data_IF_100853930158
#
_entry.id   IF_100853930158
#
_cell.length_a   1.000
_cell.length_b   1.000
_cell.length_c   1.000
_cell.angle_alpha   90.00
_cell.angle_beta   90.00
_cell.angle_gamma   90.00
#
_symmetry.space_group_name_H-M   'P 1'
#
loop_
_entity.id
_entity.type
_entity.pdbx_description
1 polymer ?
#
# COMPACT_ATOMS: atom_id res chain seq x y z
N UNK A 1 16.87 -23.65 1.55
CA UNK A 1 16.29 -22.84 1.85
C UNK A 1 15.06 -22.89 3.18
N UNK A 2 14.57 -22.71 4.11
CA UNK A 2 13.87 -22.90 5.23
C UNK A 2 12.97 -21.33 5.35
N UNK A 3 11.97 -21.07 4.45
CA UNK A 3 11.00 -19.74 4.83
C UNK A 3 10.55 -20.24 6.20
N UNK A 4 10.19 -19.42 7.11
CA UNK A 4 9.60 -19.19 8.07
C UNK A 4 9.04 -17.99 7.91
N UNK A 5 7.81 -18.09 8.44
CA UNK A 5 6.50 -17.21 8.85
C UNK A 5 6.15 -17.07 9.93
N UNK A 6 6.44 -15.73 10.81
CA UNK A 6 5.92 -15.60 11.91
C UNK A 6 4.61 -14.28 12.01
N UNK A 7 3.93 -14.23 12.72
CA UNK A 7 3.01 -12.75 12.89
C UNK A 7 3.45 -12.59 13.98
N UNK A 8 3.43 -11.44 14.27
CA UNK A 8 3.69 -10.35 15.12
C UNK A 8 2.36 -9.80 15.68
N UNK A 9 1.80 -9.44 17.11
CA UNK A 9 0.98 -8.41 17.26
C UNK A 9 1.94 -7.24 18.17
N UNK A 10 2.16 -6.18 17.33
CA UNK A 10 2.83 -5.40 18.00
C UNK A 10 1.86 -4.06 18.63
N UNK A 11 2.35 -3.73 19.62
CA UNK A 11 2.15 -2.96 20.53
C UNK A 11 1.91 -1.54 20.00
N UNK A 12 0.96 -1.17 20.24
CA UNK A 12 0.31 0.65 20.15
C UNK A 12 -0.59 0.82 20.81
N UNK A 13 -0.38 2.48 21.33
CA UNK A 13 -1.52 3.12 21.89
C UNK A 13 -2.18 4.30 20.62
N UNK A 14 -3.28 3.39 20.12
CA UNK A 14 -4.10 4.40 18.96
C UNK A 14 -3.92 5.26 19.29
N UNK A 15 -3.63 6.22 17.58
CA UNK A 15 -4.01 7.68 17.74
C UNK A 15 -4.79 7.75 16.84
N UNK A 16 -5.58 6.93 16.48
CA UNK A 16 -6.74 6.96 15.58
C UNK A 16 -8.09 7.62 16.15
N UNK A 17 -9.01 8.49 15.71
CA UNK A 17 -9.71 9.40 16.39
C UNK A 17 -10.56 7.90 16.66
N UNK A 18 -11.54 7.19 16.40
CA UNK A 18 -12.23 6.31 16.67
C UNK A 18 -12.20 5.42 18.14
N UNK A 19 -10.72 4.91 18.73
CA UNK A 19 -10.10 4.60 19.45
C UNK A 19 -8.96 4.86 19.87
N UNK A 20 -8.87 6.29 20.14
CA UNK A 20 -7.83 7.21 20.50
C UNK A 20 -7.32 6.79 22.15
N UNK A 21 -5.65 6.37 22.24
CA UNK A 21 -5.69 6.48 23.80
C UNK A 21 -5.56 4.75 24.37
N UNK A 22 -6.67 4.30 22.99
CA UNK A 22 -6.56 2.79 23.36
C UNK A 22 -5.55 1.86 23.26
N UNK A 23 -5.21 1.06 23.83
CA UNK A 23 -3.86 0.24 23.50
C UNK A 23 -4.69 -1.10 22.76
N UNK A 24 -3.94 -0.89 21.46
CA UNK A 24 -4.06 -2.07 20.31
C UNK A 24 -3.00 -2.96 20.10
N UNK A 25 -3.31 -4.11 19.20
CA UNK A 25 -1.98 -4.42 18.65
C UNK A 25 -2.09 -4.70 16.82
N UNK A 26 -1.01 -4.06 16.47
CA UNK A 26 -0.88 -3.72 14.81
C UNK A 26 -0.51 -5.15 14.51
N UNK A 27 -0.90 -5.63 13.36
CA UNK A 27 -0.56 -6.98 12.79
C UNK A 27 0.93 -6.61 11.83
N UNK A 28 1.71 -7.52 11.88
CA UNK A 28 2.65 -7.41 10.95
C UNK A 28 3.16 -8.90 11.06
N UNK A 29 3.35 -9.34 9.86
CA UNK A 29 3.82 -11.05 9.51
C UNK A 29 5.02 -10.57 9.04
N UNK A 30 6.12 -11.55 9.59
CA UNK A 30 7.52 -11.48 9.20
C UNK A 30 7.95 -12.78 7.92
N UNK A 31 8.44 -13.11 7.06
CA UNK A 31 9.02 -14.01 6.24
C UNK A 31 10.66 -13.38 6.16
N UNK A 32 11.27 -15.06 6.26
CA UNK A 32 12.72 -14.82 6.09
C UNK A 32 13.30 -16.17 5.79
N UNK A 33 14.54 -16.07 5.61
CA UNK A 33 15.54 -17.80 4.78
C UNK A 33 16.03 -17.68 6.70
N UNK A 34 15.56 -18.82 7.01
CA UNK A 34 16.76 -19.41 8.52
C UNK A 34 17.85 -20.04 8.07
N UNK A 35 17.98 -20.41 6.96
CA UNK A 35 19.04 -21.40 6.53
C UNK A 35 20.24 -20.10 6.51
N UNK A 36 20.26 -18.74 6.55
CA UNK A 36 21.02 -18.00 6.14
C UNK A 36 21.61 -16.90 7.54
N UNK A 37 22.52 -17.24 8.08
CA UNK A 37 22.81 -16.62 9.34
C UNK A 37 23.76 -15.65 9.11
N UNK A 38 23.60 -14.53 7.74
CA UNK A 38 24.10 -13.09 7.40
C UNK A 38 23.36 -12.26 8.20
N UNK A 39 23.96 -10.55 8.26
CA UNK A 39 22.96 -9.59 8.94
C UNK A 39 21.83 -9.82 8.37
N UNK A 40 20.88 -9.58 9.13
CA UNK A 40 19.54 -9.21 8.73
C UNK A 40 19.13 -7.63 7.90
N UNK A 41 18.84 -7.94 6.85
CA UNK A 41 18.05 -6.36 5.93
C UNK A 41 16.73 -6.69 5.69
N UNK A 42 16.09 -5.72 7.07
CA UNK A 42 14.57 -5.82 6.95
C UNK A 42 14.36 -5.00 5.92
N UNK A 43 12.80 -5.47 5.26
CA UNK A 43 12.03 -5.25 4.33
C UNK A 43 10.83 -4.69 5.49
N UNK A 44 10.28 -3.24 5.00
CA UNK A 44 8.80 -3.17 5.72
C UNK A 44 7.99 -2.71 4.45
N UNK A 45 6.80 -3.75 3.82
CA UNK A 45 5.82 -3.55 3.27
C UNK A 45 4.80 -3.18 3.45
N UNK A 46 3.58 -2.30 3.12
CA UNK A 46 2.87 -1.36 3.62
C UNK A 46 2.07 -1.68 1.92
N UNK A 47 0.56 -2.02 3.18
CA UNK A 47 -0.46 -1.89 1.64
C UNK A 47 -1.06 -0.75 0.93
N UNK A 48 -1.57 -0.54 0.20
CA UNK A 48 -2.81 0.64 -0.71
C UNK A 48 -4.09 0.36 0.03
N UNK A 49 -5.16 1.14 -0.16
CA UNK A 49 -5.85 1.68 0.45
C UNK A 49 -6.82 0.42 0.79
N UNK A 50 -7.21 -0.71 -0.19
CA UNK A 50 -7.96 -0.98 -0.35
C UNK A 50 -8.02 -2.84 -0.23
N UNK A 51 -6.68 -3.12 -0.09
CA UNK A 51 -5.90 -4.43 -0.14
C UNK A 51 -5.02 -4.50 0.90
N UNK A 52 -5.82 -5.73 2.31
CA UNK A 52 -4.58 -6.22 3.07
C UNK A 52 -3.40 -6.61 2.46
N UNK A 53 -2.61 -6.18 3.79
CA UNK A 53 -1.57 -6.60 3.22
C UNK A 53 -0.87 -7.82 2.33
N UNK A 54 -1.03 -8.93 3.29
CA UNK A 54 -1.19 -10.18 3.06
C UNK A 54 -1.48 -10.85 1.59
N UNK A 55 -2.74 -10.28 1.00
CA UNK A 55 -3.53 -10.47 -0.24
C UNK A 55 -2.31 -9.80 -1.25
N UNK A 56 -2.16 -8.10 -1.09
CA UNK A 56 -0.71 -7.78 -2.02
C UNK A 56 0.36 -8.22 -1.93
N UNK A 57 1.17 -8.81 -1.00
CA UNK A 57 2.45 -9.07 -0.89
C UNK A 57 3.06 -10.57 -0.91
N UNK A 58 1.78 -11.04 -0.27
CA UNK A 58 2.28 -12.22 0.59
C UNK A 58 0.70 -13.74 -0.07
N UNK A 59 0.36 -12.62 -1.59
CA UNK A 59 -0.50 -14.49 -2.08
C UNK A 59 0.02 -15.38 -2.05
N UNK A 60 -0.42 -16.21 -1.12
CA UNK A 60 0.10 -17.55 -1.62
C UNK A 60 -1.12 -18.47 -2.59
N UNK A 61 -0.19 -18.18 -3.85
CA UNK A 61 -0.48 -18.46 -5.46
C UNK A 61 0.18 -18.69 -6.02
N UNK A 62 0.82 -19.90 -6.75
CA UNK A 62 2.24 -20.09 -7.94
C UNK A 62 3.35 -19.47 -7.24
N UNK A 63 3.73 -18.43 -8.13
CA UNK A 63 4.82 -17.08 -7.90
C UNK A 63 4.51 -15.89 -7.58
N UNK A 64 3.03 -15.59 -6.82
CA UNK A 64 2.67 -14.19 -6.59
C UNK A 64 3.34 -13.97 -5.43
N UNK A 65 3.55 -14.66 -4.37
CA UNK A 65 3.78 -14.00 -2.94
C UNK A 65 5.35 -13.16 -3.05
N UNK A 66 5.48 -12.10 -3.31
CA UNK A 66 6.59 -11.04 -3.06
C UNK A 66 7.35 -11.25 -2.00
N UNK A 67 6.05 -10.91 -1.19
CA UNK A 67 7.33 -10.95 0.27
C UNK A 67 8.32 -13.10 0.43
N UNK A 68 7.65 -13.55 0.02
CA UNK A 68 8.24 -14.83 -0.13
C UNK A 68 9.38 -14.84 -0.85
N UNK A 69 9.60 -14.25 -2.28
CA UNK A 69 10.35 -13.47 -3.39
C UNK A 69 11.84 -12.86 -2.77
N UNK A 70 11.69 -12.53 -1.98
CA UNK A 70 12.51 -11.67 -1.53
C UNK A 70 13.15 -12.27 -0.21
N UNK A 71 12.20 -12.75 0.40
CA UNK A 71 12.90 -14.00 1.56
C UNK A 71 13.93 -14.85 1.41
N UNK A 72 13.44 -15.02 -0.21
CA UNK A 72 14.18 -16.60 -0.49
C UNK A 72 15.76 -15.62 -1.56
N UNK A 73 15.60 -14.30 -1.49
CA UNK A 73 16.40 -13.45 -1.59
C UNK A 73 17.42 -13.14 -0.65
N UNK A 74 17.70 -13.10 0.56
CA UNK A 74 18.33 -12.97 2.14
C UNK A 74 17.36 -12.25 2.31
N UNK A 75 16.51 -11.00 2.31
CA UNK A 75 15.63 -10.45 3.02
C UNK A 75 14.90 -10.71 4.19
N UNK A 76 15.04 -9.90 5.34
CA UNK A 76 13.54 -10.09 6.54
C UNK A 76 12.70 -9.07 5.93
N UNK A 77 11.49 -9.75 5.22
CA UNK A 77 10.33 -9.47 5.02
C UNK A 77 9.22 -9.27 5.99
N UNK A 78 9.20 -8.14 6.33
CA UNK A 78 7.49 -7.65 7.36
C UNK A 78 6.49 -7.01 6.49
N UNK A 79 5.25 -7.50 6.51
CA UNK A 79 4.03 -6.96 6.18
C UNK A 79 3.31 -6.30 7.01
N UNK A 80 2.78 -5.17 7.22
CA UNK A 80 1.58 -4.55 7.85
C UNK A 80 0.71 -4.54 7.51
N UNK A 81 -0.33 -4.15 8.06
CA UNK A 81 -1.77 -3.66 8.26
C UNK A 81 -2.05 -2.85 9.32
N UNK A 82 -2.60 -1.65 8.67
CA UNK A 82 -3.06 -0.33 9.07
C UNK A 82 -3.99 -0.35 9.90
N UNK A 83 -4.48 0.19 10.81
CA UNK A 83 -6.01 0.09 11.81
C UNK A 83 -7.23 0.38 10.18
N UNK A 84 -8.22 -0.25 10.28
CA UNK A 84 -8.83 -0.39 9.76
C UNK A 84 -8.59 -1.18 8.16
N UNK A 85 -7.45 -1.65 8.10
CA UNK A 85 -6.82 -3.07 6.78
C UNK A 85 -6.84 -4.24 7.82
N UNK A 86 -6.58 -5.23 6.91
CA UNK A 86 -6.52 -6.69 6.98
C UNK A 86 -6.51 -7.18 8.59
N UNK A 87 -5.70 -7.72 8.77
CA UNK A 87 -5.81 -8.60 10.03
C UNK A 87 -5.68 -7.20 11.79
N UNK A 88 -5.18 -6.02 11.30
CA UNK A 88 -4.91 -5.00 12.31
C UNK A 88 -6.49 -4.66 12.68
N UNK A 89 -6.30 -4.25 13.96
CA UNK A 89 -8.16 -3.50 14.53
C UNK A 89 -8.38 -2.57 13.73
N UNK A 90 -9.96 -2.78 13.64
CA UNK A 90 -10.92 -2.23 12.24
C UNK A 90 -12.08 -1.37 13.25
N UNK A 91 -11.73 -0.37 14.35
CA UNK A 91 -12.49 0.47 15.41
C UNK A 91 -14.03 1.01 14.43
N UNK A 92 -14.72 0.89 14.95
CA UNK A 92 -16.45 1.22 14.44
C UNK A 92 -16.72 0.45 12.95
N UNK A 93 -15.47 -0.47 12.54
CA UNK A 93 -15.80 -1.45 10.78
C UNK A 93 -16.92 -2.24 10.87
N UNK A 94 -17.33 -3.03 12.27
CA UNK A 94 -18.10 -3.61 12.66
C UNK A 94 -19.66 -3.69 12.45
N UNK A 95 -20.26 -2.14 12.73
CA UNK A 95 -20.95 -2.32 12.59
C UNK A 95 -21.49 -1.39 11.19
N UNK A 96 -22.51 -2.29 10.35
CA UNK A 96 -22.96 -1.36 9.23
C UNK A 96 -23.37 -0.40 9.20
N UNK A 97 -24.03 0.13 9.57
CA UNK A 97 -24.50 1.91 10.15
C UNK A 97 -24.02 2.72 9.60
N UNK A 98 -22.09 2.12 9.99
CA UNK A 98 -20.80 2.99 9.50
C UNK A 98 -20.19 2.66 8.56
N UNK A 99 -21.04 2.13 7.03
CA UNK A 99 -20.43 1.96 6.11
C UNK A 99 -21.45 3.43 5.42
N UNK A 100 -20.60 3.89 4.12
CA UNK A 100 -21.12 5.14 3.18
C UNK A 100 -22.69 4.91 3.46
N UNK A 101 -23.76 5.59 3.95
CA UNK A 101 -24.79 6.17 3.66
C UNK A 101 -25.47 5.24 2.60
N UNK A 102 -24.98 5.98 0.92
CA UNK A 102 -25.10 5.52 -0.39
C UNK A 102 -24.64 4.44 -0.64
N UNK A 103 -23.75 3.37 0.38
CA UNK A 103 -23.57 1.88 -0.25
C UNK A 103 -24.42 0.99 0.94
N UNK A 104 -24.92 1.38 2.28
CA UNK A 104 -25.85 0.55 2.76
C UNK A 104 -26.54 -0.11 2.13
N UNK A 105 -27.46 0.31 1.03
CA UNK A 105 -28.17 -0.36 0.77
C UNK A 105 -27.87 -1.78 -0.68
N UNK A 106 -26.21 -1.63 -0.41
CA UNK A 106 -25.59 -2.61 -1.46
C UNK A 106 -25.77 -4.05 -0.27
N UNK A 107 -25.89 -3.82 1.11
CA UNK A 107 -25.86 -4.99 1.73
C UNK A 107 -27.05 -5.74 1.89
N UNK A 108 -27.23 -6.33 0.54
CA UNK A 108 -28.62 -7.70 0.24
C UNK A 108 -27.66 -8.95 0.02
N UNK A 109 -27.77 -10.19 1.10
CA UNK A 109 -29.19 -10.07 2.13
C UNK A 109 -28.44 -8.72 3.28
N UNK A 110 -29.37 -8.02 3.87
CA UNK A 110 -29.06 -7.18 5.34
C UNK A 110 -28.18 -8.34 6.25
N UNK A 111 -27.26 -7.67 6.95
CA UNK A 111 -27.28 -8.32 8.30
C UNK A 111 -27.85 -8.40 9.44
N UNK A 112 -28.29 -9.12 10.43
CA UNK A 112 -29.00 -9.69 10.85
C UNK A 112 -29.90 -8.06 12.00
N UNK A 113 -30.89 -7.63 11.99
CA UNK A 113 -31.26 -6.58 12.34
C UNK A 113 -30.61 -5.00 11.72
N UNK A 114 -30.00 -5.57 10.91
CA UNK A 114 -29.71 -3.81 10.14
C UNK A 114 -30.46 -3.35 9.42
N UNK A 115 -30.79 -2.04 9.38
CA UNK A 115 -32.02 -1.19 8.62
C UNK A 115 -30.84 0.04 8.40
N UNK A 116 -31.00 0.41 6.42
CA UNK A 116 -30.18 1.33 6.85
C UNK A 116 -30.41 2.94 7.19
N UNK A 117 -29.49 3.86 7.96
CA UNK A 117 -29.71 5.12 8.69
C UNK A 117 -28.26 5.90 8.61
N UNK A 118 -28.35 6.72 9.42
CA UNK A 118 -27.36 7.72 9.91
C UNK A 118 -26.18 6.74 10.62
N UNK A 119 -24.62 7.17 9.73
CA UNK A 119 -23.50 6.58 11.02
C UNK A 119 -23.87 6.91 12.65
N UNK A 120 -23.41 5.29 12.93
CA UNK A 120 -23.32 5.47 14.53
C UNK A 120 -21.92 6.21 14.65
N UNK A 121 -20.69 5.86 13.87
CA UNK A 121 -19.49 6.83 14.20
C UNK A 121 -19.58 8.25 12.95
N UNK A 122 -20.20 9.30 12.88
CA UNK A 122 -20.03 9.83 12.15
C UNK A 122 -18.95 10.89 11.56
N UNK A 123 -17.98 10.08 11.52
CA UNK A 123 -16.66 10.56 10.88
C UNK A 123 -15.97 9.58 9.99
N UNK A 124 -14.72 10.15 9.59
CA UNK A 124 -13.87 9.80 8.70
C UNK A 124 -13.10 8.75 9.49
N UNK A 125 -12.30 7.50 9.42
CA UNK A 125 -11.70 6.62 10.41
C UNK A 125 -10.22 6.80 10.88
N UNK A 126 -9.76 6.92 10.17
CA UNK A 126 -8.05 7.41 10.07
C UNK A 126 -7.75 8.65 9.53
N UNK A 127 -6.18 9.40 9.63
CA UNK A 127 -6.01 10.44 9.20
C UNK A 127 -4.46 10.08 8.62
N UNK A 128 -3.33 11.09 8.21
CA UNK A 128 -2.19 11.12 7.79
C UNK A 128 -1.26 10.82 9.35
N UNK A 129 -2.24 11.27 10.22
CA UNK A 129 -1.10 11.57 11.76
C UNK A 129 -0.83 10.12 12.12
N UNK A 130 -2.24 9.34 12.14
CA UNK A 130 -2.22 8.08 13.28
C UNK A 130 -1.45 6.86 12.11
N UNK A 131 -1.50 7.03 10.73
CA UNK A 131 -1.24 6.39 9.88
C UNK A 131 0.33 6.33 10.10
N UNK A 132 0.71 7.61 9.94
CA UNK A 132 2.42 7.68 9.91
C UNK A 132 2.65 7.44 11.83
N UNK A 133 2.28 7.43 12.67
CA UNK A 133 1.91 6.71 14.12
C UNK A 133 2.28 5.13 14.35
N UNK A 134 1.45 4.43 13.69
CA UNK A 134 1.07 2.94 13.57
C UNK A 134 2.80 2.92 12.63
N UNK A 135 3.30 3.22 11.82
CA UNK A 135 4.23 3.00 10.97
C UNK A 135 5.55 3.01 11.56
N UNK A 136 5.56 4.41 12.32
CA UNK A 136 6.64 4.45 13.10
C UNK A 136 6.80 3.33 14.26
N UNK A 137 5.85 2.94 14.86
CA UNK A 137 5.37 1.82 16.40
C UNK A 137 6.44 0.81 14.97
N UNK A 138 5.59 0.12 14.02
CA UNK A 138 6.26 -0.57 13.31
C UNK A 138 7.92 -0.39 12.87
N UNK A 139 8.28 0.56 12.63
CA UNK A 139 9.53 0.56 12.26
C UNK A 139 10.41 0.30 13.29
N UNK A 140 10.04 1.02 14.92
CA UNK A 140 10.89 0.96 16.03
C UNK A 140 11.07 -0.49 16.07
N UNK A 141 9.79 -1.32 16.08
CA UNK A 141 10.17 -2.98 16.59
C UNK A 141 10.63 -3.72 15.67
N UNK A 142 11.00 -3.26 14.59
CA UNK A 142 11.66 -3.67 13.43
C UNK A 142 12.99 -3.21 13.42
N UNK A 143 13.33 -2.06 13.71
CA UNK A 143 14.77 -1.43 14.49
C UNK A 143 15.22 -2.33 15.24
N UNK A 144 14.20 -2.67 16.50
CA UNK A 144 15.07 -3.64 17.73
C UNK A 144 14.95 -4.84 17.91
N UNK A 145 14.25 -5.10 17.14
CA UNK A 145 13.75 -6.75 16.49
C UNK A 145 15.30 -7.66 15.59
N UNK A 146 15.73 -6.40 14.57
CA UNK A 146 16.42 -6.92 13.77
C UNK A 146 18.06 -6.36 13.85
N UNK A 147 18.39 -5.33 15.05
CA UNK A 147 19.28 -4.43 15.32
C UNK A 147 20.24 -3.77 14.30
N UNK A 148 18.95 -2.95 13.75
CA UNK A 148 19.56 -2.01 12.68
C UNK A 148 19.08 -0.60 12.77
N UNK A 149 19.67 0.46 11.85
CA UNK A 149 19.62 1.43 12.64
C UNK A 149 18.41 2.21 11.09
N UNK A 150 18.62 1.52 9.97
CA UNK A 150 17.35 1.96 8.98
C UNK A 150 16.45 0.42 8.45
N UNK A 151 15.33 1.00 8.16
CA UNK A 151 14.45 -0.18 7.71
C UNK A 151 14.28 0.27 5.88
N UNK A 152 14.61 -0.80 5.00
CA UNK A 152 14.43 -0.67 3.64
C UNK A 152 12.48 -0.46 3.74
N UNK A 153 12.08 0.56 2.58
CA UNK A 153 10.21 0.55 2.88
C UNK A 153 9.46 0.02 0.87
N UNK A 154 8.97 -1.10 0.86
CA UNK A 154 8.15 -1.14 0.04
C UNK A 154 6.94 -0.68 0.35
N UNK A 155 5.94 0.24 -0.74
CA UNK A 155 4.99 1.02 -0.44
C UNK A 155 4.41 0.73 -1.89
N UNK A 156 2.78 0.12 -1.81
CA UNK A 156 1.83 -0.09 -2.95
C UNK A 156 0.67 1.70 -2.61
N UNK A 157 0.69 1.73 -4.03
CA UNK A 157 -0.84 2.81 -4.15
C UNK A 157 -0.82 3.93 -3.42
N UNK A 158 -1.57 4.30 -2.20
CA UNK A 158 -2.20 4.84 -1.42
C UNK A 158 -1.18 4.83 0.05
N UNK A 159 -0.40 3.60 0.12
CA UNK A 159 1.06 4.02 1.00
C UNK A 159 1.79 4.75 0.79
N UNK A 160 2.01 5.03 -0.30
CA UNK A 160 2.93 6.70 -0.47
C UNK A 160 2.12 7.76 0.28
N UNK A 161 1.32 8.16 0.43
CA UNK A 161 1.03 9.21 1.43
C UNK A 161 1.27 8.77 2.87
N UNK A 162 1.62 7.31 3.58
CA UNK A 162 2.39 7.63 4.47
C UNK A 162 3.86 7.60 4.83
N UNK A 163 4.65 6.56 3.92
CA UNK A 163 5.53 6.34 3.74
C UNK A 163 6.59 7.50 3.24
N UNK A 164 6.57 8.15 2.28
CA UNK A 164 6.77 9.33 1.58
C UNK A 164 6.95 10.45 2.63
N UNK A 165 6.23 10.96 2.97
CA UNK A 165 6.22 11.76 4.49
C UNK A 165 7.04 11.70 5.76
N UNK A 166 6.97 10.24 5.74
CA UNK A 166 7.36 9.54 7.03
C UNK A 166 9.41 9.51 7.22
N UNK A 167 9.80 9.17 5.54
CA UNK A 167 11.00 9.12 5.23
C UNK A 167 11.29 10.61 5.21
N UNK A 168 11.11 11.38 4.48
CA UNK A 168 11.39 12.87 4.41
C UNK A 168 11.28 13.65 5.83
N UNK A 169 10.74 13.16 6.84
CA UNK A 169 10.54 13.18 8.49
C UNK A 169 11.69 12.34 9.15
N UNK A 170 12.08 11.17 8.73
CA UNK A 170 12.65 10.49 9.98
C UNK A 170 13.96 9.73 8.41
N UNK A 171 14.63 10.31 8.01
CA UNK A 171 15.64 10.31 6.89
C UNK A 171 16.60 9.06 7.81
N UNK A 172 16.72 8.94 8.41
CA UNK A 172 17.97 8.43 9.56
C UNK A 172 17.38 7.02 9.89
N UNK A 173 16.24 6.36 10.02
CA UNK A 173 15.14 5.57 10.40
C UNK A 173 15.09 4.51 8.92
N UNK A 174 15.19 5.36 7.83
CA UNK A 174 14.92 4.89 6.35
C UNK A 174 16.07 4.58 5.71
N UNK A 175 16.37 3.51 5.17
CA UNK A 175 17.22 2.92 4.35
C UNK A 175 17.20 3.55 2.54
N UNK A 176 15.93 3.25 1.82
CA UNK A 176 15.07 3.06 0.71
C UNK A 176 14.00 3.34 0.48
N UNK A 177 13.32 3.99 -0.68
CA UNK A 177 11.71 3.82 -0.42
C UNK A 177 11.37 3.34 -1.64
N UNK A 178 11.39 2.20 -2.13
CA UNK A 178 10.80 1.65 -3.13
C UNK A 178 8.69 1.96 -3.33
N UNK A 179 8.25 2.90 -3.89
CA UNK A 179 7.23 2.88 -4.59
C UNK A 179 6.70 2.49 -5.60
N UNK A 180 5.55 1.28 -5.72
CA UNK A 180 4.59 0.45 -6.30
C UNK A 180 3.16 1.24 -7.14
N UNK A 181 2.83 2.06 -7.96
CA UNK A 181 2.05 2.38 -8.13
C UNK A 181 1.28 3.49 -7.06
N UNK A 182 2.33 4.82 -6.78
CA UNK A 182 2.64 5.45 -5.92
C UNK A 182 1.06 6.62 -6.12
N UNK A 183 0.20 6.32 -5.04
CA UNK A 183 -0.87 7.92 -5.27
C UNK A 183 -0.01 8.89 -5.07
N UNK A 184 0.18 9.82 -5.81
CA UNK A 184 0.81 11.27 -5.32
C UNK A 184 -0.05 12.72 -5.95
N UNK A 185 -0.39 12.53 -5.19
CA UNK A 185 -1.21 14.81 -5.77
C UNK A 185 -0.09 15.40 -5.93
N UNK A 186 0.05 16.17 -6.66
CA UNK A 186 1.04 17.16 -6.97
C UNK A 186 1.00 18.58 -6.27
N UNK A 187 -0.60 18.62 -6.18
CA UNK A 187 -1.38 19.68 -5.74
C UNK A 187 -1.93 19.68 -3.71
N UNK A 188 -1.52 17.93 -3.76
CA UNK A 188 -2.41 17.31 -2.34
C UNK A 188 -2.02 18.85 -1.41
N UNK A 189 -3.16 18.56 -0.08
CA UNK A 189 -2.81 19.63 0.97
C UNK A 189 -1.69 19.00 1.72
N UNK A 190 -1.05 20.38 1.75
CA UNK A 190 -0.27 19.99 2.98
C UNK A 190 -0.46 20.04 4.54
N UNK A 191 -1.53 21.13 4.86
CA UNK A 191 -1.73 20.76 6.48
C UNK A 191 -2.93 20.06 6.86
N UNK A 192 -3.39 19.42 8.47
CA UNK A 192 -4.09 19.08 8.56
C UNK A 192 -5.62 19.97 8.28
N UNK A 193 -6.76 19.20 8.01
CA UNK A 193 -8.15 19.87 8.33
C UNK A 193 -7.76 20.76 9.40
N UNK A 194 -8.96 21.89 9.59
CA UNK A 194 -8.89 22.58 10.78
C UNK A 194 -9.64 22.02 12.46
N UNK A 195 -10.48 20.89 11.71
CA UNK A 195 -11.02 20.07 12.47
C UNK A 195 -10.29 18.55 12.43
N UNK A 196 -10.56 17.87 13.80
CA UNK A 196 -10.29 16.25 13.56
C UNK A 196 -10.77 15.99 14.68
N UNK A 197 -12.06 15.20 14.76
CA UNK A 197 -11.90 13.95 13.30
C UNK A 197 -13.12 14.95 12.33
N UNK A 198 -12.47 14.29 10.95
CA UNK A 198 -13.44 15.48 9.84
C UNK A 198 -14.97 14.40 9.81
N UNK A 199 -15.79 14.92 9.67
CA UNK A 199 -17.14 14.98 9.36
C UNK A 199 -17.59 13.32 8.21
N UNK A 200 -17.86 12.62 8.54
CA UNK A 200 -18.11 11.43 7.48
C UNK A 200 -18.56 10.22 7.73
N UNK A 201 -18.11 9.04 7.49
CA UNK A 201 -18.44 8.16 8.16
C UNK A 201 -17.12 7.15 7.89
N UNK A 202 -17.04 6.29 8.64
CA UNK A 202 -15.30 4.96 8.65
C UNK A 202 -15.34 4.47 8.15
N UNK A 203 -16.24 3.59 7.32
CA UNK A 203 -15.95 2.49 6.07
C UNK A 203 -16.81 2.93 4.72
N UNK A 204 -15.76 2.73 3.51
CA UNK A 204 -16.32 2.15 2.50
C UNK A 204 -16.91 0.59 2.01
N UNK A 205 -17.76 -0.16 1.33
CA UNK A 205 -17.63 -1.48 0.50
C UNK A 205 -17.36 -1.67 -0.54
N UNK A 206 -16.44 -2.63 -0.95
CA UNK A 206 -16.32 -3.04 -2.32
C UNK A 206 -16.67 -4.75 -2.40
N UNK A 207 -17.52 -4.67 -3.61
CA UNK A 207 -17.74 -6.32 -3.69
C UNK A 207 -16.73 -6.51 -5.12
N UNK A 208 -16.49 -7.77 -5.19
CA UNK A 208 -16.22 -8.84 -6.25
C UNK A 208 -16.10 -8.21 -7.87
N UNK A 209 -17.54 -8.28 -8.06
CA UNK A 209 -17.51 -7.58 -9.09
C UNK A 209 -17.19 -5.99 -9.32
N UNK A 210 -17.61 -4.76 -8.71
CA UNK A 210 -16.58 -3.78 -8.88
C UNK A 210 -14.92 -4.14 -8.85
N UNK A 211 -14.05 -4.81 -8.50
CA UNK A 211 -13.20 -5.53 -7.91
C UNK A 211 -12.84 -5.83 -9.48
N UNK A 212 -13.35 -6.50 -9.80
CA UNK A 212 -13.31 -7.36 -11.21
C UNK A 212 -12.67 -6.56 -12.54
N UNK A 213 -14.01 -5.65 -12.41
CA UNK A 213 -14.93 -4.84 -13.36
C UNK A 213 -13.52 -3.82 -13.39
N UNK A 214 -12.96 -3.19 -11.91
CA UNK A 214 -12.14 -1.78 -12.13
C UNK A 214 -10.74 -2.59 -12.50
N UNK A 215 -10.27 -3.76 -12.26
CA UNK A 215 -8.90 -4.59 -12.69
C UNK A 215 -8.77 -4.91 -13.93
N UNK A 216 -9.85 -5.00 -14.97
CA UNK A 216 -9.98 -5.13 -16.52
C UNK A 216 -10.03 -3.81 -17.09
N UNK A 217 -10.40 -2.88 -16.63
CA UNK A 217 -10.50 -1.91 -17.26
C UNK A 217 -9.11 -1.28 -17.51
N UNK A 218 -8.19 -1.79 -16.68
CA UNK A 218 -6.75 -1.41 -16.67
C UNK A 218 -5.76 -2.20 -16.94
N UNK A 219 -5.94 -3.69 -17.55
CA UNK A 219 -5.93 -4.73 -18.14
C UNK A 219 -5.92 -5.44 -19.35
N UNK A 220 -5.66 -4.44 -20.78
CA UNK A 220 -6.30 -4.82 -22.04
C UNK A 220 -5.78 -5.81 -22.99
N UNK A 221 -4.38 -5.81 -21.87
CA UNK A 221 -2.94 -7.33 -23.03
C UNK A 221 -3.79 -8.30 -22.69
N UNK A 222 -3.25 -9.33 -23.70
CA UNK A 222 -3.74 -10.40 -23.50
C UNK A 222 -2.84 -10.97 -22.44
N UNK A 223 -3.05 -11.97 -21.84
CA UNK A 223 -2.70 -12.91 -20.79
C UNK A 223 -2.32 -11.73 -19.70
N UNK A 224 -2.40 -10.59 -19.45
CA UNK A 224 -1.90 -9.75 -18.69
C UNK A 224 -2.67 -10.38 -17.14
N UNK A 225 -3.55 -10.49 -17.33
CA UNK A 225 -4.71 -11.31 -16.15
C UNK A 225 -4.49 -13.03 -16.04
N UNK A 226 -4.11 -13.61 -15.35
CA UNK A 226 -3.80 -14.98 -15.25
C UNK A 226 -5.13 -15.34 -15.51
N UNK A 227 -5.96 -17.01 -15.74
CA UNK A 227 -7.24 -17.48 -15.62
C UNK A 227 -6.98 -17.79 -14.29
N UNK A 228 -8.36 -16.94 -13.59
CA UNK A 228 -8.97 -17.35 -12.35
C UNK A 228 -8.38 -16.26 -11.42
N UNK A 229 -6.94 -15.86 -11.38
CA UNK A 229 -6.16 -14.91 -10.06
C UNK A 229 -7.35 -13.66 -9.94
N UNK A 230 -8.37 -13.19 -10.10
CA UNK A 230 -9.53 -12.56 -9.76
C UNK A 230 -9.76 -13.17 -7.90
N UNK A 231 -10.20 -14.45 -8.85
CA UNK A 231 -10.83 -15.63 -7.90
C UNK A 231 -9.90 -15.79 -6.47
N UNK A 232 -8.44 -15.97 -6.93
CA UNK A 232 -7.61 -15.97 -6.00
C UNK A 232 -7.19 -14.95 -4.95
N UNK A 233 -6.85 -13.47 -5.82
CA UNK A 233 -6.95 -12.27 -5.33
C UNK A 233 -7.91 -11.78 -4.24
N UNK A 234 -8.96 -12.09 -4.60
CA UNK A 234 -10.42 -12.12 -4.38
C UNK A 234 -10.55 -12.59 -3.10
N UNK A 235 -10.41 -14.35 -2.93
CA UNK A 235 -10.44 -14.89 -1.87
C UNK A 235 -9.69 -14.72 -0.34
N UNK A 236 -8.27 -14.31 -0.89
CA UNK A 236 -7.11 -13.92 -0.11
C UNK A 236 -7.57 -12.54 0.56
N UNK A 237 -8.14 -11.58 -0.10
CA UNK A 237 -8.68 -10.14 0.58
C UNK A 237 -9.64 -10.59 1.87
N UNK A 238 -10.68 -11.71 0.98
CA UNK A 238 -11.83 -11.77 1.89
C UNK A 238 -11.47 -12.65 3.41
N UNK A 239 -10.23 -13.40 3.23
CA UNK A 239 -9.58 -14.38 4.46
C UNK A 239 -9.13 -13.29 5.22
N UNK A 240 -8.90 -12.00 4.95
CA UNK A 240 -8.72 -11.00 5.51
C UNK A 240 -9.59 -10.11 6.18
N UNK A 241 -10.53 -10.33 6.06
CA UNK A 241 -11.37 -9.65 6.40
C UNK A 241 -12.83 -10.60 6.75
N UNK A 242 -12.81 -11.49 7.83
CA UNK A 242 -13.81 -12.27 7.84
C UNK A 242 -15.05 -11.64 8.42
N UNK A 243 -15.58 -10.32 8.91
CA UNK A 243 -16.96 -9.75 9.12
C UNK A 243 -17.39 -9.12 7.58
N UNK A 244 -16.70 -8.76 7.14
CA UNK A 244 -17.24 -8.00 5.60
C UNK A 244 -17.46 -9.42 4.85
N UNK A 245 -16.57 -10.68 4.79
CA UNK A 245 -17.11 -11.84 4.13
C UNK A 245 -18.49 -12.35 4.50
N UNK A 246 -18.87 -11.68 5.61
CA UNK A 246 -20.09 -12.50 5.63
C UNK A 246 -21.01 -11.32 5.39
N UNK A 247 -20.42 -10.22 4.52
CA UNK A 247 -22.12 -9.23 4.42
C UNK A 247 -22.37 -9.34 3.12
N UNK A 248 -24.14 -9.01 2.90
CA UNK A 248 -24.39 -9.16 1.48
C UNK A 248 -24.00 -10.32 0.35
N UNK A 249 -24.11 -10.22 -0.45
CA UNK A 249 -23.82 -11.44 -1.51
C UNK A 249 -22.57 -12.95 -1.15
N UNK A 250 -22.77 -14.00 -1.07
CA UNK A 250 -22.06 -15.04 -0.70
C UNK A 250 -19.83 -14.50 -0.90
N UNK A 251 -20.13 -13.76 -2.39
CA UNK A 251 -18.76 -13.12 -2.36
C UNK A 251 -18.62 -12.24 -1.13
N UNK A 252 -18.68 -11.64 -0.31
CA UNK A 252 -18.76 -11.05 0.66
C UNK A 252 -18.56 -9.41 0.05
N UNK A 253 -18.16 -8.82 0.89
CA UNK A 253 -17.75 -6.95 0.99
C UNK A 253 -16.60 -6.92 2.02
N UNK A 254 -15.21 -6.90 0.85
CA UNK A 254 -13.95 -5.92 1.54
C UNK A 254 -14.07 -4.75 2.22
N UNK A 255 -14.31 -4.32 3.72
CA UNK A 255 -14.31 -2.87 4.42
C UNK A 255 -13.40 -1.89 3.80
N UNK A 256 -13.32 -1.16 3.22
CA UNK A 256 -12.04 -0.50 2.75
C UNK A 256 -12.52 0.92 3.71
N UNK A 257 -11.15 1.19 4.68
CA UNK A 257 -11.31 2.02 5.74
C UNK A 257 -11.43 3.91 5.22
N UNK A 258 -11.93 4.62 5.57
CA UNK A 258 -12.17 6.08 5.25
C UNK A 258 -11.29 6.82 5.97
N UNK A 259 -10.48 7.74 4.93
CA UNK A 259 -9.36 8.57 5.75
C UNK A 259 -9.02 10.03 5.27
N UNK A 260 -8.57 10.71 6.02
CA UNK A 260 -8.51 11.90 5.78
C UNK A 260 -6.89 12.20 5.25
N UNK A 261 -6.37 13.03 4.23
CA UNK A 261 -4.91 12.74 4.11
C UNK A 261 -4.20 14.29 3.94
N UNK A 262 -3.31 14.26 4.25
CA UNK A 262 -2.55 15.75 3.83
C UNK A 262 -0.78 15.35 4.10
N UNK A 263 -0.19 16.52 3.55
CA UNK A 263 1.44 16.19 3.60
C UNK A 263 2.49 15.39 2.92
N UNK A 264 1.53 15.31 1.46
CA UNK A 264 1.99 14.35 0.31
C UNK A 264 1.72 15.11 -0.77
N UNK A 265 2.57 16.05 -1.16
CA UNK A 265 2.60 16.52 -2.27
C UNK A 265 4.19 17.25 -3.01
N UNK A 266 4.07 18.15 -4.07
CA UNK A 266 5.11 18.59 -4.33
C UNK A 266 6.07 18.95 -3.20
N UNK A 267 5.56 20.18 -2.26
CA UNK A 267 6.50 20.78 -1.38
C UNK A 267 7.14 19.72 -0.56
N UNK A 268 6.41 18.38 -0.12
CA UNK A 268 6.88 17.88 0.86
C UNK A 268 7.44 16.64 -0.04
N UNK A 269 7.89 16.60 -1.11
CA UNK A 269 8.47 15.64 -1.74
C UNK A 269 9.84 16.05 -1.78
N UNK A 270 9.76 17.35 -2.67
CA UNK A 270 11.43 18.13 -2.29
C UNK A 270 11.85 19.10 -1.42
N UNK A 271 11.40 18.47 -0.12
CA UNK A 271 11.50 19.06 1.33
C UNK A 271 13.17 18.52 1.91
N UNK A 272 13.79 19.72 1.44
CA UNK A 272 15.60 19.34 2.46
C UNK A 272 16.34 18.30 0.84
N UNK A 273 15.78 17.83 -0.28
CA UNK A 273 16.91 16.86 -0.64
C UNK A 273 16.59 15.67 -0.39
N UNK A 274 15.70 15.32 0.73
CA UNK A 274 15.70 13.99 1.51
C UNK A 274 15.74 12.98 0.45
N UNK A 275 14.39 13.11 -0.59
CA UNK A 275 14.13 11.92 -1.36
C UNK A 275 14.58 11.97 -2.39
N UNK A 276 15.48 10.80 -2.67
CA UNK A 276 16.42 11.17 -3.79
C UNK A 276 18.59 11.32 -3.45
N UNK A 277 18.53 11.62 -2.18
CA UNK A 277 19.44 12.52 -1.53
C UNK A 277 19.75 11.33 -0.35
N UNK A 278 19.78 11.66 1.18
CA UNK A 278 19.60 10.71 2.08
C UNK A 278 19.16 9.18 2.14
N UNK A 279 17.22 9.49 1.37
CA UNK A 279 16.82 8.15 1.31
C UNK A 279 16.49 8.12 -0.74
N UNK A 280 17.33 7.08 -1.19
CA UNK A 280 17.08 6.82 -2.46
C UNK A 280 15.39 6.35 -3.43
N UNK A 281 14.87 6.51 -4.01
CA UNK A 281 13.54 6.21 -4.39
C UNK A 281 13.81 5.82 -5.63
N UNK A 282 12.75 4.53 -5.74
CA UNK A 282 12.54 4.34 -7.09
C UNK A 282 10.88 3.99 -7.31
N UNK A 283 10.33 4.04 -8.04
CA UNK A 283 8.80 4.92 -8.35
C UNK A 283 8.79 3.73 -9.37
N UNK A 284 7.83 2.50 -9.46
CA UNK A 284 7.49 1.50 -10.92
C UNK A 284 5.43 1.80 -10.17
N UNK A 285 5.46 1.77 -11.90
CA UNK A 285 4.05 2.35 -12.45
C UNK A 285 3.13 0.96 -13.52
N UNK A 286 2.64 0.79 -13.59
CA UNK A 286 1.78 0.35 -14.64
C UNK A 286 1.67 1.39 -15.57
N UNK A 287 1.82 0.89 -17.12
CA UNK A 287 1.40 1.94 -18.54
C UNK A 287 -0.23 1.88 -18.50
N UNK A 288 -0.86 1.02 -18.20
CA UNK A 288 -2.33 1.60 -18.06
C UNK A 288 -3.23 1.63 -16.36
N UNK A 289 -2.09 1.91 -15.68
CA UNK A 289 -2.62 2.36 -14.54
C UNK A 289 -3.14 3.83 -14.56
N UNK A 290 -4.59 4.27 -14.45
CA UNK A 290 -5.36 5.05 -14.24
C UNK A 290 -5.55 5.86 -13.09
N UNK A 291 -5.12 4.78 -11.85
CA UNK A 291 -5.17 5.32 -10.47
C UNK A 291 -4.29 6.11 -10.32
N UNK A 292 -3.00 6.39 -10.63
CA UNK A 292 -2.05 6.88 -10.49
C UNK A 292 -1.63 8.24 -11.02
N UNK A 293 -2.04 7.71 -12.17
CA UNK A 293 -2.00 8.83 -13.52
C UNK A 293 -3.54 9.40 -14.41
N UNK A 294 -4.10 10.48 -13.28
CA UNK A 294 -5.09 10.67 -13.51
C UNK A 294 -5.45 11.44 -15.08
N UNK A 295 -6.60 10.74 -15.47
CA UNK A 295 -6.73 11.16 -17.10
C UNK A 295 -8.34 11.05 -17.62
N UNK A 296 -8.51 11.77 -18.00
CA UNK A 296 -8.69 13.09 -17.83
C UNK A 296 -8.50 13.94 -16.64
N UNK A 297 -8.29 15.01 -16.54
CA UNK A 297 -7.66 15.79 -14.81
C UNK A 297 -9.42 16.18 -14.33
N UNK A 298 -9.23 15.71 -13.02
CA UNK A 298 -10.13 15.76 -12.17
C UNK A 298 -10.58 17.42 -11.75
N UNK A 299 -11.88 17.80 -11.87
CA UNK A 299 -11.95 19.30 -11.15
C UNK A 299 -11.44 19.84 -9.96
N UNK A 300 -11.26 18.66 -9.46
CA UNK A 300 -10.46 18.87 -7.73
C UNK A 300 -8.84 18.83 -8.23
N UNK A 301 -8.29 19.36 -7.84
CA UNK A 301 -6.70 19.23 -7.86
C UNK A 301 -6.16 18.75 -7.24
N UNK A 302 -6.58 18.01 -6.11
CA UNK A 302 -6.00 17.40 -5.24
C UNK A 302 -6.32 15.73 -5.58
N UNK A 303 -7.11 15.83 -6.25
CA UNK A 303 -7.60 14.50 -6.68
C UNK A 303 -7.09 13.90 -8.26
N UNK A 304 -5.88 15.23 -8.70
CA UNK A 304 -4.60 14.55 -10.08
C UNK A 304 -4.12 13.89 -9.50
N UNK A 305 -3.52 12.51 -9.76
CA UNK A 305 -2.16 11.86 -9.48
C UNK A 305 -1.49 11.81 -10.57
N UNK A 306 -0.22 11.83 -10.15
CA UNK A 306 1.07 11.67 -11.46
C UNK A 306 1.98 11.26 -11.07
N UNK A 307 2.85 10.27 -11.46
CA UNK A 307 4.29 9.26 -10.70
C UNK A 307 5.63 10.17 -11.52
N UNK A 308 5.14 10.49 -12.98
CA UNK A 308 6.08 11.32 -13.49
C UNK A 308 6.58 12.64 -12.62
N UNK A 309 5.17 13.53 -12.01
CA UNK A 309 5.43 14.75 -10.76
C UNK A 309 5.93 13.85 -9.67
N UNK A 310 5.64 13.06 -9.47
CA UNK A 310 6.77 12.51 -7.79
C UNK A 310 8.07 12.74 -8.63
N UNK A 311 8.35 11.82 -9.45
CA UNK A 311 9.93 11.63 -9.93
C UNK A 311 9.98 13.28 -10.43
N UNK A 312 9.57 14.03 -10.72
CA UNK A 312 10.59 15.54 -11.10
C UNK A 312 10.09 16.78 -9.81
N UNK A 313 8.92 16.09 -8.94
CA UNK A 313 9.30 16.92 -7.71
C UNK A 313 10.15 16.34 -6.45
N UNK A 314 11.23 15.24 -6.52
CA UNK A 314 11.90 14.37 -5.84
C UNK A 314 13.08 15.09 -6.10
N UNK A 315 13.84 16.07 -5.15
CA UNK A 315 14.82 16.98 -5.56
C UNK A 315 15.89 16.62 -5.34
N UNK A 316 16.44 15.22 -5.00
CA UNK A 316 17.86 14.21 -4.80
C UNK A 316 18.04 13.82 -6.49
N UNK A 317 19.61 13.64 -6.64
CA UNK A 317 19.59 12.63 -8.01
C UNK A 317 19.62 11.36 -8.05
N UNK A 318 19.79 10.62 -6.24
CA UNK A 318 19.52 9.13 -6.20
C UNK A 318 17.89 8.91 -6.86
N UNK A 319 17.19 9.05 -7.84
CA UNK A 319 15.65 8.42 -7.70
C UNK A 319 15.90 7.54 -9.61
N UNK A 320 14.78 6.45 -9.05
CA UNK A 320 14.19 6.29 -10.91
C UNK A 320 12.99 6.42 -10.91
N UNK A 321 12.10 5.98 -12.02
CA UNK A 321 11.03 5.70 -12.64
C UNK A 321 10.77 5.13 -13.00
N UNK A 322 10.22 3.61 -13.53
CA UNK A 322 10.04 2.74 -14.13
C UNK A 322 8.46 2.59 -14.76
N UNK A 323 8.33 2.64 -15.74
CA UNK A 323 7.14 2.57 -16.28
C UNK A 323 6.84 0.56 -16.99
N UNK A 324 6.41 0.06 -16.39
CA UNK A 324 6.23 -1.34 -16.88
C UNK A 324 4.93 -1.50 -17.75
N UNK A 325 5.42 -2.20 -19.23
CA UNK A 325 4.47 -2.08 -20.16
C UNK A 325 3.21 -3.18 -20.13
N UNK A 326 1.91 -3.36 -20.63
CA UNK A 326 1.19 -4.26 -20.02
C UNK A 326 0.81 -4.64 -18.73
N UNK A 327 0.74 -3.33 -17.65
CA UNK A 327 0.12 -3.61 -16.94
C UNK A 327 -0.19 -2.18 -16.33
N UNK A 328 -1.36 -2.58 -15.02
CA UNK A 328 -2.30 -1.56 -14.47
C UNK A 328 -2.14 -1.40 -13.16
N UNK A 329 -2.84 -0.77 -12.55
CA UNK A 329 -2.75 -1.11 -11.04
C UNK A 329 -2.36 -1.81 -10.01
N UNK A 330 -2.96 -3.14 -10.51
CA UNK A 330 -3.11 -4.52 -9.85
C UNK A 330 -1.39 -5.35 -10.25
N UNK A 331 -0.44 -4.72 -10.57
CA UNK A 331 0.71 -5.35 -11.03
C UNK A 331 0.86 -6.29 -9.97
N UNK A 332 0.78 -6.51 -8.82
CA UNK A 332 1.20 -7.63 -7.40
C UNK A 332 0.39 -8.74 -7.95
N UNK A 333 -0.77 -8.58 -9.17
CA UNK A 333 -1.30 -10.10 -9.17
C UNK A 333 -1.09 -10.43 -10.92
N UNK A 334 -0.27 -9.27 -11.63
CA UNK A 334 -0.30 -9.73 -13.19
C UNK A 334 0.59 -10.37 -13.75
N UNK A 335 0.51 -10.55 -15.21
CA UNK A 335 2.10 -11.04 -15.71
C UNK A 335 3.28 -10.34 -15.22
N UNK A 336 3.19 -8.97 -14.84
CA UNK A 336 4.33 -8.35 -14.52
C UNK A 336 4.95 -8.91 -13.43
N UNK A 337 4.14 -9.14 -12.44
CA UNK A 337 4.41 -9.51 -11.04
C UNK A 337 6.08 -9.80 -10.98
N UNK A 338 6.58 -10.56 -11.80
CA UNK A 338 8.26 -11.66 -11.60
C UNK A 338 8.99 -10.14 -12.06
N UNK A 339 8.53 -9.14 -12.91
CA UNK A 339 9.47 -7.95 -13.23
C UNK A 339 9.71 -7.34 -11.71
N UNK A 340 8.26 -6.58 -10.84
CA UNK A 340 8.20 -6.17 -9.98
C UNK A 340 9.49 -7.06 -9.11
N UNK A 341 8.82 -8.13 -9.04
CA UNK A 341 9.85 -8.68 -7.83
C UNK A 341 11.56 -8.32 -8.29
N UNK A 342 11.95 -8.91 -9.18
CA UNK A 342 13.22 -8.93 -9.43
C UNK A 342 13.29 -7.49 -9.57
N UNK A 343 13.09 -6.22 -9.97
CA UNK A 343 13.28 -4.89 -10.18
C UNK A 343 13.27 -4.51 -8.24
N UNK A 344 12.85 -4.87 -7.28
CA UNK A 344 12.45 -4.59 -6.12
C UNK A 344 14.15 -5.35 -5.44
N UNK A 345 14.51 -6.80 -5.34
CA UNK A 345 15.69 -7.63 -5.07
C UNK A 345 16.72 -6.36 -5.82
N UNK A 346 17.13 -6.36 -7.33
CA UNK A 346 17.99 -5.72 -7.76
C UNK A 346 18.54 -3.70 -6.91
N UNK A 347 16.95 -3.16 -6.60
CA UNK A 347 17.14 -1.74 -6.10
C UNK A 347 17.32 -2.42 -5.14
N UNK A 348 16.33 -3.31 -4.18
CA UNK A 348 17.24 -3.17 -2.18
C UNK A 348 18.89 -3.77 -2.18
N UNK A 349 19.31 -4.42 -2.80
CA UNK A 349 20.68 -4.81 -3.15
C UNK A 349 21.76 -3.66 -3.51
N UNK A 350 21.61 -3.24 -4.37
CA UNK A 350 22.04 -2.39 -4.85
C UNK A 350 22.12 -0.81 -5.12
N UNK A 351 21.01 -0.19 -4.88
CA UNK A 351 20.32 0.78 -4.82
C UNK A 351 20.37 1.23 -6.62
N UNK A 352 20.29 0.58 -6.94
CA UNK A 352 20.59 0.55 -9.19
C UNK A 352 19.71 -0.22 -9.78
N UNK A 353 19.37 0.42 -10.98
CA UNK A 353 18.55 -1.13 -11.53
C UNK A 353 19.31 -0.51 -13.07
N UNK A 354 19.87 -2.03 -13.47
CA UNK A 354 21.25 -1.87 -14.70
C UNK A 354 21.81 -0.68 -14.98
N UNK A 355 22.42 -0.77 -13.22
CA UNK A 355 23.57 0.06 -12.97
C UNK A 355 23.42 1.71 -12.97
N UNK A 356 22.40 1.75 -13.24
CA UNK A 356 21.80 3.21 -13.12
C UNK A 356 20.95 3.68 -11.60
N UNK A 357 21.58 4.47 -11.39
CA UNK A 357 20.92 5.47 -10.16
C UNK A 357 19.52 6.21 -9.82
N UNK A 358 19.64 7.28 -11.28
CA UNK A 358 19.12 7.97 -12.04
C UNK A 358 18.17 7.90 -13.62
N UNK A 359 17.05 8.39 -13.20
CA UNK A 359 16.25 7.97 -14.78
C UNK A 359 14.92 7.75 -14.61
N UNK A 360 14.39 7.65 -15.71
CA UNK A 360 13.17 7.25 -16.23
C UNK A 360 13.20 6.30 -17.02
N UNK A 361 12.89 4.96 -17.25
CA UNK A 361 12.79 4.29 -18.32
C UNK A 361 11.72 3.68 -18.30
N UNK A 362 10.83 3.14 -19.65
CA UNK A 362 9.83 1.95 -20.07
C UNK A 362 10.56 0.70 -19.89
N UNK A 363 10.07 -0.34 -19.16
CA UNK A 363 10.15 -1.73 -19.33
C UNK A 363 9.42 -2.69 -20.00
N UNK A 364 9.61 -3.58 -20.72
CA UNK A 364 9.07 -4.35 -21.69
C UNK A 364 8.41 -5.20 -20.98
N UNK A 365 7.72 -6.49 -21.25
CA UNK A 365 6.97 -7.62 -21.10
C UNK A 365 8.27 -8.41 -20.23
N UNK A 366 9.42 -8.70 -20.94
CA UNK A 366 10.61 -9.33 -20.89
C UNK A 366 11.79 -8.50 -19.58
N UNK A 367 11.25 -7.40 -19.16
CA UNK A 367 11.71 -7.15 -18.29
C UNK A 367 13.65 -6.27 -18.60
N UNK A 368 13.23 -6.02 -19.80
CA UNK A 368 14.31 -5.20 -20.22
C UNK A 368 13.95 -3.79 -20.23
N UNK A 369 15.15 -2.64 -20.03
CA UNK A 369 14.93 -1.25 -20.08
C UNK A 369 14.99 -0.13 -21.17
N UNK A 370 14.47 0.47 -21.32
CA UNK A 370 14.64 1.69 -22.61
C UNK A 370 14.66 3.00 -21.50
N UNK A 371 15.26 3.95 -21.90
CA UNK A 371 15.28 5.31 -21.41
C UNK A 371 13.89 5.92 -22.21
N UNK A 372 12.73 6.63 -21.30
CA UNK A 372 11.73 7.48 -21.47
C UNK A 372 12.88 9.08 -22.08
N UNK A 373 12.26 9.06 -23.13
CA UNK A 373 13.19 10.48 -24.17
C UNK A 373 12.30 11.58 -22.92
#
# INVERSE_FOLDING_TARGET
MAIVTTDHEVPHTSTVPANAGEPVKLFVRERRDTSDSGPRTPVLMLHGRSVPVLAGFDLQHESYSWAEALAKAGYDVFMMDLQGSGRSPRPKMDDPHNVNPAQQPLLTPRPPGFVPGLPTYPFQLTNSNSDRDELNTVVEFIRAECNVEKVAFIGWSAAAFTMGPYAVKNPDKVASLFLLAPIFPPLGTSNPPATLPVPGFPTFIGGKGGFDTGWAAEAPCEGQRAPGIVDVAWDAIMANDPIGSTWGPPTGFNRIRNFVRWGWNETTAAQGGVLGGSVPVLMAYGEYDKQVNTSPPNPNPELNFSVPALYDAVAGQHKLMVKLACAGHSLVWEMQHKNVHNLSKHWLKHLKVDGKTQGAFDMDIDGNLSPIP
#
